data_IF_044628448771
#
_entry.id   IF_044628448771
#
_cell.length_a   1.000
_cell.length_b   1.000
_cell.length_c   1.000
_cell.angle_alpha   90.00
_cell.angle_beta   90.00
_cell.angle_gamma   90.00
#
_symmetry.space_group_name_H-M   'P 1'
#
loop_
_entity.id
_entity.type
_entity.pdbx_description
1 polymer ?
#
# COMPACT_ATOMS: atom_id res chain seq x y z
N UNK A 1 -11.44 -9.88 -18.36
CA UNK A 1 -10.42 -9.77 -17.39
C UNK A 1 -9.07 -10.90 -17.08
N UNK A 2 -8.37 -11.19 -17.26
CA UNK A 2 -6.99 -11.87 -17.40
C UNK A 2 -6.66 -11.60 -15.75
N UNK A 3 -6.79 -13.08 -15.29
CA UNK A 3 -6.10 -13.57 -13.96
C UNK A 3 -4.79 -14.33 -14.20
N UNK A 4 -3.70 -13.72 -13.66
CA UNK A 4 -2.46 -14.73 -13.32
C UNK A 4 -1.91 -14.75 -11.88
N UNK A 5 -1.88 -15.99 -11.58
CA UNK A 5 -1.66 -16.48 -10.52
C UNK A 5 -0.03 -17.09 -10.50
N UNK A 6 0.80 -16.37 -9.61
CA UNK A 6 2.25 -16.79 -9.51
C UNK A 6 2.52 -17.91 -8.10
N UNK A 7 2.20 -19.35 -7.98
CA UNK A 7 2.41 -19.95 -7.23
C UNK A 7 4.02 -19.87 -7.03
N UNK A 8 4.98 -19.81 -5.55
CA UNK A 8 6.07 -19.41 -5.98
C UNK A 8 6.87 -19.84 -4.59
N UNK A 9 7.53 -21.12 -4.03
CA UNK A 9 8.10 -21.64 -3.06
C UNK A 9 9.04 -20.57 -2.56
N UNK A 10 8.89 -20.34 -1.17
CA UNK A 10 9.66 -19.71 -0.12
C UNK A 10 11.49 -19.79 -0.83
N UNK A 11 11.33 -20.71 -1.17
CA UNK A 11 13.09 -20.54 -1.41
C UNK A 11 13.56 -20.44 -2.88
N UNK A 12 12.50 -19.41 -3.71
CA UNK A 12 13.19 -19.23 -4.54
C UNK A 12 13.68 -17.26 -4.69
N UNK A 13 14.24 -17.12 -5.07
CA UNK A 13 14.76 -15.67 -4.79
C UNK A 13 14.73 -15.35 -6.00
N UNK A 14 14.28 -14.00 -6.13
CA UNK A 14 14.12 -12.98 -7.42
C UNK A 14 12.58 -12.58 -7.78
N UNK A 15 11.62 -13.40 -7.26
CA UNK A 15 10.18 -13.11 -7.18
C UNK A 15 9.47 -12.09 -8.00
N UNK A 16 9.89 -11.03 -7.29
CA UNK A 16 9.57 -9.90 -7.24
C UNK A 16 10.26 -9.11 -8.62
N UNK A 17 11.26 -9.49 -9.11
CA UNK A 17 11.80 -9.24 -10.19
C UNK A 17 11.00 -10.30 -11.68
N UNK A 18 11.20 -11.31 -11.56
CA UNK A 18 10.17 -12.06 -12.24
C UNK A 18 8.78 -11.36 -12.81
N UNK A 19 7.99 -10.91 -11.47
CA UNK A 19 6.85 -10.70 -11.54
C UNK A 19 6.68 -8.69 -12.50
N UNK A 20 8.24 -7.99 -11.90
CA UNK A 20 8.01 -7.06 -12.85
C UNK A 20 8.62 -6.83 -14.40
N UNK A 21 9.29 -8.01 -14.41
CA UNK A 21 9.30 -8.02 -15.94
C UNK A 21 8.70 -8.55 -16.56
N UNK A 22 7.58 -9.59 -16.10
CA UNK A 22 5.87 -10.13 -16.59
C UNK A 22 5.02 -9.05 -16.76
N UNK A 23 5.43 -7.89 -16.03
CA UNK A 23 4.11 -6.90 -15.79
C UNK A 23 4.54 -5.82 -16.95
N UNK A 24 5.72 -5.55 -17.23
CA UNK A 24 6.39 -4.79 -18.21
C UNK A 24 6.28 -5.30 -19.54
N UNK A 25 6.05 -6.66 -20.00
CA UNK A 25 6.47 -7.03 -21.47
C UNK A 25 5.59 -6.57 -22.34
N UNK A 26 4.40 -6.49 -21.89
CA UNK A 26 3.07 -6.22 -22.21
C UNK A 26 3.20 -4.80 -23.18
N UNK A 27 4.24 -3.91 -22.53
CA UNK A 27 4.35 -2.34 -22.77
C UNK A 27 5.26 -2.13 -23.27
N UNK A 28 4.66 -1.31 -24.91
CA UNK A 28 5.65 -1.03 -25.79
C UNK A 28 6.21 -0.11 -25.92
N UNK A 29 6.01 1.12 -24.76
CA UNK A 29 6.37 2.63 -24.81
C UNK A 29 7.03 2.73 -23.62
N UNK A 30 7.96 3.61 -22.94
CA UNK A 30 8.79 4.15 -21.88
C UNK A 30 7.50 4.51 -20.68
N UNK A 31 6.08 4.39 -21.00
CA UNK A 31 5.27 4.92 -20.36
C UNK A 31 4.75 3.58 -19.69
N UNK A 32 4.90 3.35 -18.34
CA UNK A 32 4.49 2.62 -16.98
C UNK A 32 3.07 3.11 -16.08
N UNK A 33 2.95 4.29 -16.53
CA UNK A 33 1.74 4.84 -15.26
C UNK A 33 0.34 3.84 -15.47
N UNK A 34 0.38 2.69 -16.01
CA UNK A 34 -0.66 1.67 -16.53
C UNK A 34 -0.12 0.76 -15.33
N UNK A 35 0.94 0.18 -14.93
CA UNK A 35 1.10 -0.48 -14.11
C UNK A 35 0.97 0.35 -12.57
N UNK A 36 0.56 -0.79 -11.54
CA UNK A 36 -0.24 -0.25 -9.87
C UNK A 36 0.43 -1.82 -9.16
N UNK A 37 1.60 -1.48 -8.79
CA UNK A 37 2.20 -2.23 -8.29
C UNK A 37 2.00 -2.43 -6.06
N UNK A 38 1.13 -3.27 -5.92
CA UNK A 38 0.84 -3.20 -4.72
C UNK A 38 1.92 -4.01 -3.85
N UNK A 39 2.38 -3.76 -2.63
CA UNK A 39 2.88 -4.24 -1.52
C UNK A 39 2.73 -4.05 -0.29
N UNK A 40 2.77 -5.24 0.73
CA UNK A 40 2.63 -5.16 2.30
C UNK A 40 3.44 -3.62 2.95
N UNK A 41 4.51 -3.33 2.45
CA UNK A 41 5.28 -2.99 3.18
C UNK A 41 5.93 -1.83 2.78
N UNK A 42 6.12 -0.10 3.13
CA UNK A 42 7.17 0.41 2.61
C UNK A 42 8.51 -0.16 2.51
N UNK A 43 9.05 -0.83 2.82
CA UNK A 43 10.36 -1.29 2.40
C UNK A 43 10.34 -2.13 0.99
N UNK A 44 9.33 -3.31 1.13
CA UNK A 44 9.21 -3.58 -0.19
C UNK A 44 9.33 -2.69 -1.60
N UNK A 45 8.23 -1.94 -2.05
CA UNK A 45 8.27 -0.74 -2.51
C UNK A 45 9.40 -0.70 -2.80
N UNK A 46 10.70 0.52 -1.80
CA UNK A 46 11.32 0.83 -2.54
C UNK A 46 11.99 -0.50 -2.73
N UNK A 47 12.69 -1.44 -2.53
CA UNK A 47 13.14 -2.49 -2.88
C UNK A 47 12.56 -2.93 -4.34
N UNK A 48 11.16 -2.75 -4.69
CA UNK A 48 10.52 -3.22 -5.97
C UNK A 48 11.32 -2.06 -6.98
N UNK A 49 10.88 -0.79 -6.47
CA UNK A 49 11.50 0.40 -7.50
C UNK A 49 12.86 0.25 -7.79
N UNK A 50 13.69 -0.13 -6.55
CA UNK A 50 15.55 -0.40 -7.24
C UNK A 50 15.18 -1.24 -8.52
N UNK A 51 14.61 -2.37 -8.31
CA UNK A 51 14.65 -3.62 -9.19
C UNK A 51 13.81 -3.04 -10.52
N UNK A 52 13.04 -2.15 -10.59
CA UNK A 52 12.18 -1.49 -11.40
C UNK A 52 13.15 -0.78 -12.32
N UNK A 53 13.94 0.09 -11.86
CA UNK A 53 14.84 0.76 -12.65
C UNK A 53 16.49 0.26 -13.09
N UNK A 54 17.09 -1.03 -12.10
CA UNK A 54 17.59 -1.92 -12.44
C UNK A 54 17.16 -2.39 -14.35
N UNK A 55 16.07 -2.83 -14.34
CA UNK A 55 15.45 -3.55 -15.45
C UNK A 55 14.65 -2.32 -16.52
N UNK A 56 14.51 -1.32 -16.43
CA UNK A 56 14.39 -0.57 -17.48
C UNK A 56 15.12 0.85 -17.83
N UNK A 57 15.59 1.45 -17.00
CA UNK A 57 17.19 1.73 -17.26
C UNK A 57 16.13 3.58 -16.81
N UNK A 58 16.38 4.58 -17.37
CA UNK A 58 16.05 5.90 -16.97
C UNK A 58 14.67 5.46 -18.25
N UNK A 59 13.45 5.75 -17.34
CA UNK A 59 11.89 5.95 -18.02
C UNK A 59 11.49 7.27 -17.54
N UNK A 60 10.42 7.71 -18.84
CA UNK A 60 10.24 8.65 -18.67
C UNK A 60 9.05 9.08 -17.86
N UNK A 61 7.85 8.23 -17.40
CA UNK A 61 6.95 7.90 -16.57
C UNK A 61 7.32 6.26 -16.06
N UNK A 62 7.13 6.40 -14.47
CA UNK A 62 7.63 5.15 -13.78
C UNK A 62 5.68 4.95 -13.83
N UNK A 63 5.84 3.45 -13.33
CA UNK A 63 4.76 2.74 -12.54
C UNK A 63 4.15 3.45 -11.13
N UNK A 64 3.03 3.13 -10.65
CA UNK A 64 2.81 3.88 -9.51
C UNK A 64 3.16 2.14 -8.55
N UNK A 65 4.24 2.87 -7.33
CA UNK A 65 4.20 1.72 -6.46
C UNK A 65 3.52 2.09 -5.13
N UNK A 66 2.85 1.27 -4.59
CA UNK A 66 2.55 1.91 -3.02
C UNK A 66 1.59 1.00 -2.23
N UNK A 67 1.92 1.08 -1.02
CA UNK A 67 0.93 0.07 0.00
C UNK A 67 -0.39 0.55 -0.23
N UNK A 68 -1.26 -0.75 0.14
CA UNK A 68 -2.67 -0.45 0.17
C UNK A 68 -2.99 0.42 1.49
N UNK A 69 -2.47 0.96 2.23
CA UNK A 69 -2.12 2.34 2.79
C UNK A 69 -2.45 3.24 2.28
N UNK A 70 -1.30 3.69 1.75
CA UNK A 70 -1.11 4.78 0.94
C UNK A 70 -2.12 4.96 -0.40
N UNK A 71 -2.53 3.96 -1.02
CA UNK A 71 -3.28 3.50 -1.98
C UNK A 71 -5.03 4.40 -1.63
N UNK A 72 -5.25 3.83 -0.46
CA UNK A 72 -6.85 4.27 0.38
C UNK A 72 -6.19 5.76 0.40
N UNK A 73 -5.54 6.03 1.03
CA UNK A 73 -5.12 7.36 1.25
C UNK A 73 -4.88 8.50 -0.25
N UNK A 74 -4.59 7.75 -1.03
CA UNK A 74 -4.07 8.79 -2.37
C UNK A 74 -5.62 8.79 -2.90
N UNK A 75 -6.39 7.51 -2.73
CA UNK A 75 -8.10 7.38 -3.79
C UNK A 75 -8.83 8.54 -2.69
N UNK A 76 -9.00 8.72 -1.38
CA UNK A 76 -9.62 9.42 -0.11
C UNK A 76 -9.04 10.51 -0.64
N UNK A 77 -7.57 11.59 -1.08
CA UNK A 77 -7.23 12.57 -1.56
C UNK A 77 -7.80 13.17 -2.61
N UNK A 78 -7.95 12.46 -3.61
CA UNK A 78 -8.63 12.33 -4.80
C UNK A 78 -10.43 12.87 -4.92
N UNK A 79 -10.79 12.20 -3.94
CA UNK A 79 -12.86 11.72 -4.08
C UNK A 79 -13.54 11.84 -2.72
N UNK A 80 -12.15 12.03 -1.84
CA UNK A 80 -12.43 12.91 -0.22
C UNK A 80 -13.19 13.79 -0.35
N UNK A 81 -13.96 13.71 0.74
CA UNK A 81 -15.17 14.90 0.84
C UNK A 81 -15.57 15.29 2.59
N UNK A 82 -14.71 14.72 3.32
CA UNK A 82 -14.20 14.77 4.68
C UNK A 82 -13.11 14.89 5.00
N UNK A 83 -12.26 15.35 6.16
CA UNK A 83 -11.30 15.82 7.13
C UNK A 83 -11.28 13.91 8.01
N UNK A 84 -9.96 13.71 7.37
CA UNK A 84 -9.89 12.26 8.02
C UNK A 84 -8.99 12.58 9.51
N UNK A 85 -10.10 11.82 10.58
CA UNK A 85 -9.46 12.06 12.18
C UNK A 85 -8.12 11.36 12.25
N UNK A 86 -7.49 11.78 13.07
CA UNK A 86 -6.17 11.61 14.01
C UNK A 86 -5.79 10.27 14.74
N UNK A 87 -5.80 9.21 14.22
CA UNK A 87 -5.89 8.05 15.36
C UNK A 87 -5.16 8.25 16.74
N UNK A 88 -4.03 9.59 17.17
CA UNK A 88 -4.13 9.71 18.49
C UNK A 88 -5.51 10.72 19.17
N UNK A 89 -6.28 11.21 18.34
CA UNK A 89 -7.65 12.08 19.03
C UNK A 89 -8.52 11.17 18.87
N UNK A 90 -8.60 9.56 18.50
CA UNK A 90 -9.82 8.61 19.12
C UNK A 90 -9.86 7.97 20.34
N UNK A 91 -8.74 8.38 20.99
CA UNK A 91 -8.76 8.06 22.42
C UNK A 91 -9.64 9.10 23.25
N UNK A 92 -9.22 10.17 22.65
CA UNK A 92 -9.94 11.22 23.62
C UNK A 92 -11.06 11.36 23.30
N UNK A 93 -12.02 11.20 22.24
CA UNK A 93 -13.00 11.26 21.46
C UNK A 93 -13.71 10.17 22.75
N UNK A 94 -13.01 8.94 22.62
CA UNK A 94 -13.62 7.91 23.03
C UNK A 94 -13.60 7.74 24.67
N UNK A 95 -12.76 8.52 25.45
CA UNK A 95 -12.91 8.81 26.75
C UNK A 95 -13.99 10.01 26.84
N UNK A 96 -14.41 11.11 26.05
CA UNK A 96 -15.19 11.97 26.40
C UNK A 96 -16.35 11.09 26.26
N UNK A 97 -16.81 10.23 25.20
CA UNK A 97 -18.48 9.15 25.24
C UNK A 97 -18.21 8.12 25.74
N UNK A 98 -17.41 7.37 26.51
CA UNK A 98 -17.86 6.87 27.37
C UNK A 98 -18.04 7.24 29.53
N UNK A 99 -17.20 8.11 29.22
CA UNK A 99 -16.95 8.86 30.42
C UNK A 99 -15.82 7.70 31.50
N UNK A 100 -14.64 7.64 30.52
CA UNK A 100 -14.18 6.43 31.01
C UNK A 100 -12.47 7.12 31.30
N UNK A 101 -11.22 6.77 32.11
CA UNK A 101 -10.02 7.74 31.92
C UNK A 101 -9.35 6.51 30.24
N UNK A 102 -7.97 7.19 30.54
CA UNK A 102 -7.51 7.32 28.82
C UNK A 102 -7.10 6.06 28.72
N UNK A 103 -6.44 5.10 29.91
CA UNK A 103 -6.48 3.91 29.69
C UNK A 103 -7.03 2.85 28.87
N UNK A 104 -7.97 2.74 29.33
CA UNK A 104 -9.17 2.22 28.91
C UNK A 104 -9.58 2.84 27.69
N UNK A 105 -10.19 3.94 27.23
CA UNK A 105 -10.34 4.65 25.75
C UNK A 105 -8.83 4.16 24.57
N UNK A 106 -7.79 3.90 25.04
CA UNK A 106 -6.52 3.24 24.41
C UNK A 106 -6.61 2.12 24.05
N UNK A 107 -7.34 0.84 25.25
CA UNK A 107 -7.74 -0.24 24.84
C UNK A 107 -8.51 -0.43 24.20
N UNK A 108 -9.78 0.52 24.15
CA UNK A 108 -10.75 0.28 22.95
C UNK A 108 -10.24 1.07 21.99
N UNK A 109 -9.84 1.68 21.28
CA UNK A 109 -9.20 2.37 20.60
C UNK A 109 -8.35 1.04 19.78
N UNK A 110 -7.32 0.80 20.62
CA UNK A 110 -6.50 -0.73 19.67
C UNK A 110 -7.69 -1.72 19.14
N UNK A 111 -8.61 -2.15 19.86
CA UNK A 111 -9.44 -3.22 19.69
C UNK A 111 -10.56 -2.80 18.80
N UNK A 112 -10.85 -1.71 18.48
CA UNK A 112 -11.94 -1.07 17.07
C UNK A 112 -10.94 -1.24 16.07
N UNK A 113 -9.50 -0.79 16.32
CA UNK A 113 -8.80 -1.03 15.09
C UNK A 113 -7.93 -2.20 14.59
N UNK A 114 -8.16 -3.20 15.42
CA UNK A 114 -8.01 -5.09 15.37
C UNK A 114 -9.28 -5.23 14.53
N UNK A 115 -10.31 -5.36 14.74
CA UNK A 115 -11.67 -5.27 14.28
C UNK A 115 -12.02 -4.90 12.56
N UNK A 116 -11.36 -3.70 12.37
CA UNK A 116 -11.39 -3.07 11.36
C UNK A 116 -9.94 -3.29 10.02
N UNK A 117 -9.19 -4.10 10.96
CA UNK A 117 -8.43 -4.83 9.67
C UNK A 117 -8.37 -5.99 9.31
#
# INVERSE_FOLDING_TARGET
MQLKVFYVPFSRKGVTEYRIKTAISNIKYSDYSKILYLAPTPRQIRDSQRIFHKLTGNTYIPPEMMTIKQLSKKLYSLHGNKTPISGSIIPIIISRLSVKGMGFSSIISSFIDEIKQ
#
